data_IF_714575832946
#
_entry.id   IF_714575832946
#
_cell.length_a   1.000
_cell.length_b   1.000
_cell.length_c   1.000
_cell.angle_alpha   90.00
_cell.angle_beta   90.00
_cell.angle_gamma   90.00
#
_symmetry.space_group_name_H-M   'P 1'
#
loop_
_entity.id
_entity.type
_entity.pdbx_description
1 polymer ?
#
# COMPACT_ATOMS: atom_id res chain seq x y z
N UNK A 1 -17.35 -4.38 26.89
CA UNK A 1 -15.78 -4.14 25.89
C UNK A 1 -14.99 -5.09 26.10
N UNK A 2 -15.47 -6.16 25.05
CA UNK A 2 -14.55 -7.20 25.23
C UNK A 2 -13.83 -7.11 23.94
N UNK A 3 -12.10 -6.83 24.67
CA UNK A 3 -11.17 -6.39 23.54
C UNK A 3 -11.20 -7.60 23.42
N UNK A 4 -11.52 -8.10 22.16
CA UNK A 4 -10.83 -9.77 21.85
C UNK A 4 -9.54 -9.54 21.23
N UNK A 5 -8.40 -9.84 21.41
CA UNK A 5 -7.01 -9.82 20.83
C UNK A 5 -6.94 -11.37 20.98
N UNK A 6 -8.09 -11.85 20.19
CA UNK A 6 -7.54 -13.10 19.67
C UNK A 6 -7.28 -13.25 18.21
N UNK A 7 -5.92 -13.62 18.37
CA UNK A 7 -4.85 -13.89 17.71
C UNK A 7 -4.81 -15.57 17.74
N UNK A 8 -5.90 -15.73 16.62
CA UNK A 8 -6.48 -16.93 16.42
C UNK A 8 -5.13 -17.70 15.49
N UNK A 9 -4.43 -18.58 15.92
CA UNK A 9 -3.33 -19.25 14.96
C UNK A 9 -4.11 -20.82 14.79
N UNK A 10 -4.42 -20.61 12.87
CA UNK A 10 -5.41 -21.55 12.29
C UNK A 10 -3.91 -22.02 11.36
N UNK A 11 -4.13 -23.56 11.32
CA UNK A 11 -3.28 -24.26 10.44
C UNK A 11 -4.32 -25.47 10.39
N UNK A 12 -4.78 -25.87 8.76
CA UNK A 12 -4.39 -25.24 7.73
C UNK A 12 -4.92 -24.10 6.66
N UNK A 13 -4.95 -24.12 5.56
CA UNK A 13 -5.39 -22.62 4.91
C UNK A 13 -6.41 -22.94 4.76
N UNK A 14 -7.03 -23.89 4.51
CA UNK A 14 -9.01 -24.30 4.28
C UNK A 14 -9.67 -23.77 5.26
N UNK A 15 -9.24 -24.01 6.66
CA UNK A 15 -9.98 -23.41 7.93
C UNK A 15 -10.22 -21.74 8.48
N UNK A 16 -9.24 -21.51 7.47
CA UNK A 16 -9.35 -20.06 7.45
C UNK A 16 -10.34 -19.44 6.55
N UNK A 17 -10.64 -20.04 6.05
CA UNK A 17 -11.90 -19.18 5.39
C UNK A 17 -13.23 -19.35 5.68
N UNK A 18 -13.39 -20.74 6.93
CA UNK A 18 -14.96 -21.09 7.79
C UNK A 18 -14.57 -19.83 8.82
N UNK A 19 -13.45 -19.58 9.36
CA UNK A 19 -13.15 -19.45 10.80
C UNK A 19 -13.95 -17.51 10.24
N UNK A 20 -13.28 -16.78 9.03
CA UNK A 20 -13.58 -15.33 8.56
C UNK A 20 -14.66 -15.57 7.87
N UNK A 21 -15.26 -16.56 7.61
CA UNK A 21 -16.54 -16.43 7.45
C UNK A 21 -17.57 -16.76 8.83
N UNK A 22 -17.45 -17.10 9.63
CA UNK A 22 -18.27 -17.55 10.90
C UNK A 22 -18.04 -16.11 11.92
N UNK A 23 -16.98 -15.43 11.61
CA UNK A 23 -16.42 -13.89 12.37
C UNK A 23 -17.24 -12.60 11.53
N UNK A 24 -17.89 -12.61 9.97
CA UNK A 24 -18.31 -12.39 8.93
C UNK A 24 -19.84 -12.36 9.37
N UNK A 25 -20.24 -13.21 9.61
CA UNK A 25 -21.43 -13.83 10.16
C UNK A 25 -22.38 -13.77 11.60
N UNK A 26 -21.41 -13.35 12.32
CA UNK A 26 -21.59 -13.31 14.29
C UNK A 26 -21.97 -12.26 14.46
N UNK A 27 -23.63 -11.88 14.97
CA UNK A 27 -23.99 -10.89 14.83
C UNK A 27 -23.37 -10.32 16.08
N UNK A 28 -22.58 -10.52 17.14
CA UNK A 28 -22.28 -10.33 18.15
C UNK A 28 -20.76 -9.25 17.90
N UNK A 29 -19.96 -9.80 16.31
CA UNK A 29 -18.84 -9.35 16.34
C UNK A 29 -19.62 -7.78 15.14
N UNK A 30 -19.36 -6.38 15.82
CA UNK A 30 -19.76 -5.26 14.90
C UNK A 30 -19.05 -4.53 13.99
N UNK A 31 -17.90 -4.93 14.04
CA UNK A 31 -16.95 -4.11 13.18
C UNK A 31 -15.55 -5.39 12.90
N UNK A 32 -14.85 -5.01 11.71
CA UNK A 32 -14.50 -6.17 11.25
C UNK A 32 -12.64 -4.81 10.37
N UNK A 33 -11.62 -5.37 11.37
CA UNK A 33 -10.48 -4.35 10.20
C UNK A 33 -9.42 -5.74 9.71
N UNK A 34 -9.28 -5.81 8.48
CA UNK A 34 -8.44 -6.65 7.19
C UNK A 34 -7.24 -5.65 6.70
N UNK A 35 -6.17 -7.20 6.56
CA UNK A 35 -5.10 -6.03 5.61
C UNK A 35 -4.67 -7.36 5.10
N UNK A 36 -4.73 -7.22 3.43
CA UNK A 36 -4.25 -8.28 2.91
C UNK A 36 -4.87 -7.92 1.07
N UNK A 37 -4.46 -9.00 0.53
CA UNK A 37 -5.07 -9.20 -1.26
C UNK A 37 -6.16 -8.52 -1.21
N UNK A 38 -6.76 -7.89 -2.29
CA UNK A 38 -7.41 -7.25 -3.04
C UNK A 38 -9.00 -7.65 -3.04
N UNK A 39 -8.94 -8.74 -3.72
CA UNK A 39 -9.92 -9.90 -4.08
C UNK A 39 -10.80 -10.44 -2.58
N UNK A 40 -9.87 -10.71 -1.49
CA UNK A 40 -10.25 -10.83 -0.73
C UNK A 40 -10.67 -9.62 0.27
N UNK A 41 -9.96 -8.47 0.52
CA UNK A 41 -10.70 -7.37 1.26
C UNK A 41 -11.76 -7.29 0.82
N UNK A 42 -11.80 -6.93 -0.63
CA UNK A 42 -13.76 -6.59 -0.73
C UNK A 42 -14.11 -7.72 -0.92
N UNK A 43 -14.03 -9.02 -0.75
CA UNK A 43 -15.37 -10.52 -0.03
C UNK A 43 -15.42 -9.89 1.03
N UNK A 44 -14.58 -10.00 2.38
CA UNK A 44 -14.86 -9.55 3.45
C UNK A 44 -15.38 -8.29 3.63
N UNK A 45 -15.25 -6.89 3.00
CA UNK A 45 -15.93 -5.67 2.66
C UNK A 45 -17.19 -6.19 2.41
N UNK A 46 -17.62 -6.98 1.36
CA UNK A 46 -19.33 -6.95 0.75
C UNK A 46 -19.85 -7.92 1.95
N UNK A 47 -19.32 -9.30 2.56
CA UNK A 47 -20.45 -10.09 3.41
C UNK A 47 -20.62 -9.19 4.84
N UNK A 48 -18.84 -8.59 4.95
CA UNK A 48 -19.70 -7.96 6.34
C UNK A 48 -20.41 -6.96 6.31
N UNK A 49 -20.25 -5.68 5.27
CA UNK A 49 -21.67 -4.80 5.20
C UNK A 49 -22.94 -5.59 5.38
N UNK A 50 -22.85 -6.54 4.45
CA UNK A 50 -24.37 -6.97 4.17
C UNK A 50 -24.86 -7.49 5.64
N UNK A 51 -24.03 -8.28 6.37
CA UNK A 51 -24.72 -8.27 7.70
C UNK A 51 -23.97 -6.78 8.62
N UNK A 52 -24.35 -5.83 7.84
CA UNK A 52 -24.54 -4.57 9.15
C UNK A 52 -23.52 -4.40 9.69
N UNK A 53 -22.34 -5.32 9.73
CA UNK A 53 -20.98 -4.63 10.40
C UNK A 53 -20.20 -3.23 9.58
N UNK A 54 -19.48 -2.31 10.63
CA UNK A 54 -18.56 -1.79 9.91
C UNK A 54 -16.96 -2.17 9.89
N UNK A 55 -16.90 -2.29 8.25
CA UNK A 55 -15.64 -2.86 7.99
C UNK A 55 -15.04 -1.89 7.07
N UNK A 56 -13.84 -2.42 7.67
CA UNK A 56 -12.18 -1.68 6.65
C UNK A 56 -11.77 -2.80 6.37
N UNK A 57 -10.93 -2.33 5.30
CA UNK A 57 -10.40 -3.46 4.49
C UNK A 57 -9.53 -2.53 3.81
N UNK A 58 -8.12 -2.64 4.20
CA UNK A 58 -6.72 -2.24 3.64
C UNK A 58 -6.19 -3.05 2.39
N UNK A 59 -6.14 -3.08 1.44
CA UNK A 59 -5.92 -4.25 0.21
C UNK A 59 -4.27 -3.72 -0.94
N UNK A 60 -4.45 -3.94 -1.87
CA UNK A 60 -3.64 -4.27 -2.35
C UNK A 60 -2.55 -3.01 -2.79
N UNK A 61 -1.64 -2.74 -3.42
CA UNK A 61 -1.55 -1.28 -4.02
C UNK A 61 -0.37 -1.61 -4.86
N UNK A 62 0.20 -0.47 -6.01
CA UNK A 62 0.65 -0.05 -6.84
C UNK A 62 1.94 1.34 -6.83
N UNK A 63 2.32 1.04 -5.92
CA UNK A 63 2.99 2.74 -4.98
C UNK A 63 3.94 3.20 -6.57
N UNK A 64 4.13 4.10 -6.81
CA UNK A 64 4.69 4.74 -8.03
C UNK A 64 6.03 6.01 -7.28
N UNK A 65 7.10 6.04 -7.54
CA UNK A 65 7.55 7.62 -7.11
C UNK A 65 8.09 8.20 -8.08
N UNK A 66 7.85 9.43 -8.24
CA UNK A 66 7.68 10.41 -9.33
C UNK A 66 9.23 10.85 -9.38
N UNK A 67 9.92 10.40 -10.68
CA UNK A 67 11.21 11.34 -10.27
C UNK A 67 11.84 12.66 -11.27
N UNK A 68 11.47 13.69 -10.89
CA UNK A 68 12.02 14.96 -11.56
C UNK A 68 13.38 15.23 -12.36
N UNK A 69 13.67 15.94 -12.97
CA UNK A 69 14.78 16.12 -13.70
C UNK A 69 15.65 16.57 -12.80
N UNK A 70 15.24 17.00 -11.86
CA UNK A 70 16.21 18.51 -10.61
C UNK A 70 16.37 17.52 -9.52
N UNK A 71 15.96 16.23 -9.42
CA UNK A 71 16.03 15.28 -8.10
C UNK A 71 17.52 14.97 -7.84
N UNK A 72 17.78 14.62 -6.72
CA UNK A 72 19.20 14.00 -6.00
C UNK A 72 19.12 12.79 -6.67
N UNK A 73 19.85 12.53 -7.56
CA UNK A 73 19.76 11.13 -8.12
C UNK A 73 20.51 10.16 -7.28
N UNK A 74 21.81 10.67 -6.39
CA UNK A 74 21.74 9.16 -5.16
C UNK A 74 20.61 9.47 -4.14
N UNK A 75 20.04 10.55 -3.76
CA UNK A 75 18.96 9.83 -2.58
C UNK A 75 17.77 9.47 -3.84
N UNK A 76 17.36 9.64 -4.76
CA UNK A 76 16.10 8.39 -5.12
C UNK A 76 17.06 7.09 -5.44
N UNK A 77 18.18 6.66 -5.80
CA UNK A 77 18.70 5.80 -5.99
C UNK A 77 18.89 4.94 -4.84
N UNK A 78 19.17 5.37 -3.50
CA UNK A 78 19.28 4.88 -2.35
C UNK A 78 17.78 4.92 -1.54
N UNK A 79 16.73 5.36 -1.80
CA UNK A 79 15.21 6.14 -1.48
C UNK A 79 14.67 4.07 -2.50
N UNK A 80 14.92 4.08 -3.84
CA UNK A 80 14.41 3.15 -4.64
C UNK A 80 14.85 1.69 -4.09
N UNK A 81 15.93 1.61 -3.64
CA UNK A 81 16.68 0.15 -3.31
C UNK A 81 16.19 0.05 -1.83
N UNK A 82 16.26 1.11 -0.66
CA UNK A 82 15.29 0.31 0.56
C UNK A 82 13.87 0.38 0.36
N UNK A 83 13.09 1.02 -0.54
CA UNK A 83 11.22 1.08 -0.26
C UNK A 83 11.26 -0.10 -1.53
N UNK A 84 11.96 -0.43 -2.70
CA UNK A 84 11.44 -1.67 -3.46
C UNK A 84 11.87 -2.79 -3.17
N UNK A 85 13.07 -2.90 -2.64
CA UNK A 85 13.63 -4.58 -2.13
C UNK A 85 13.85 -4.76 -0.58
N UNK A 86 13.31 -3.85 -0.13
CA UNK A 86 13.80 -4.05 1.50
C UNK A 86 12.26 -5.10 1.83
N UNK A 87 12.48 -5.92 2.83
CA UNK A 87 11.52 -7.05 2.64
C UNK A 87 11.51 -7.96 1.68
N UNK A 88 12.28 -8.08 0.55
CA UNK A 88 12.04 -8.63 -0.42
C UNK A 88 10.86 -8.08 -1.45
N UNK A 89 10.62 -6.77 -1.05
CA UNK A 89 9.58 -6.40 -1.90
C UNK A 89 8.13 -6.39 -1.84
N UNK A 90 8.19 -7.40 -0.18
CA UNK A 90 6.81 -7.61 0.26
C UNK A 90 6.45 -6.88 0.97
N UNK A 91 5.82 -5.68 0.67
CA UNK A 91 5.72 -4.62 1.96
C UNK A 91 4.22 -4.18 0.73
N UNK A 92 3.14 -3.68 1.26
CA UNK A 92 2.01 -2.78 0.82
C UNK A 92 2.59 -1.36 0.73
N UNK A 93 3.57 -0.94 0.83
CA UNK A 93 4.56 0.29 0.41
C UNK A 93 5.48 0.36 -0.06
N UNK A 94 6.11 -0.80 -0.46
CA UNK A 94 6.78 -0.83 -1.43
C UNK A 94 6.98 0.16 -2.38
N UNK A 95 7.63 0.44 -2.74
CA UNK A 95 7.61 1.50 -4.74
C UNK A 95 7.70 0.23 -5.43
N UNK A 96 6.86 -0.12 -6.29
CA UNK A 96 7.06 -1.12 -7.21
C UNK A 96 6.93 -0.44 -9.17
N UNK A 97 6.52 0.87 -9.01
CA UNK A 97 6.86 2.17 -10.04
C UNK A 97 7.81 2.96 -9.80
N UNK A 98 8.98 2.96 -11.31
CA UNK A 98 9.75 3.78 -10.78
C UNK A 98 9.22 5.48 -12.45
N UNK A 99 9.01 6.76 -11.71
CA UNK A 99 8.31 7.32 -13.27
C UNK A 99 9.15 8.12 -13.50
N UNK A 100 10.33 8.30 -13.80
CA UNK A 100 10.95 9.24 -14.48
C UNK A 100 10.79 10.07 -15.37
N UNK A 101 10.77 11.68 -15.16
CA UNK A 101 10.28 12.73 -16.30
C UNK A 101 11.32 12.64 -17.01
N UNK A 102 11.41 12.41 -18.43
CA UNK A 102 12.31 12.67 -19.40
C UNK A 102 13.17 11.81 -19.90
N UNK A 103 14.01 11.33 -20.97
CA UNK A 103 14.77 10.13 -21.16
C UNK A 103 16.02 10.27 -20.48
N UNK A 104 16.19 11.56 -20.50
CA UNK A 104 17.96 11.57 -19.87
C UNK A 104 17.52 11.48 -18.32
N UNK A 105 16.73 11.71 -17.73
CA UNK A 105 16.23 11.34 -15.96
C UNK A 105 15.99 9.83 -16.18
N UNK A 106 15.79 9.19 -17.04
CA UNK A 106 15.36 7.70 -16.84
C UNK A 106 16.38 6.68 -17.38
N UNK A 107 17.14 7.48 -18.23
CA UNK A 107 18.92 6.51 -18.36
C UNK A 107 19.49 6.87 -16.98
N UNK A 108 19.90 7.98 -16.39
CA UNK A 108 20.56 8.36 -15.43
C UNK A 108 20.52 7.28 -14.32
N UNK A 109 18.75 7.40 -14.26
CA UNK A 109 18.19 6.37 -12.83
C UNK A 109 18.43 4.80 -13.04
N UNK A 110 18.27 4.23 -14.32
CA UNK A 110 18.04 2.83 -14.89
C UNK A 110 19.64 2.44 -14.48
N UNK A 111 21.03 3.65 -15.13
CA UNK A 111 22.22 3.30 -14.87
C UNK A 111 22.72 3.06 -13.36
N UNK A 112 22.00 3.92 -12.57
CA UNK A 112 22.36 4.26 -10.98
C UNK A 112 21.68 3.25 -10.24
N UNK A 113 20.45 2.62 -10.81
CA UNK A 113 20.12 1.48 -9.96
C UNK A 113 21.22 -0.01 -10.09
N UNK A 114 20.96 -0.45 -11.48
CA UNK A 114 21.70 -1.26 -12.21
C UNK A 114 22.85 -1.67 -11.22
N UNK A 115 23.89 -1.35 -10.83
CA UNK A 115 24.73 -2.12 -9.67
C UNK A 115 24.73 -2.13 -8.73
N UNK A 116 23.79 -1.47 -8.03
CA UNK A 116 23.25 -1.07 -6.80
C UNK A 116 22.29 -2.56 -6.44
N UNK A 117 21.57 -2.89 -7.23
CA UNK A 117 20.21 -3.91 -7.21
C UNK A 117 21.03 -5.41 -8.07
N UNK A 118 22.19 -5.43 -8.39
CA UNK A 118 22.99 -6.12 -8.71
C UNK A 118 24.22 -6.97 -7.02
N UNK A 119 24.43 -5.67 -6.74
CA UNK A 119 25.24 -5.61 -5.05
C UNK A 119 24.57 -6.33 -4.02
N UNK A 120 23.24 -6.00 -4.14
CA UNK A 120 22.21 -6.85 -2.90
C UNK A 120 22.63 -8.00 -2.57
N UNK A 121 22.82 -7.88 -1.27
CA UNK A 121 23.31 -9.73 -0.77
C UNK A 121 22.29 -10.29 -0.12
N UNK A 122 21.59 -11.51 -0.87
CA UNK A 122 20.67 -12.67 -0.65
C UNK A 122 21.70 -13.56 0.01
N UNK A 123 20.77 -13.47 1.12
CA UNK A 123 21.14 -14.28 2.54
C UNK A 123 20.06 -14.47 3.52
N UNK A 124 20.28 -16.06 4.40
CA UNK A 124 19.49 -15.72 5.16
C UNK A 124 19.24 -15.04 6.02
N UNK A 125 18.76 -14.55 7.14
CA UNK A 125 17.97 -13.99 8.53
C UNK A 125 19.19 -13.90 9.28
N UNK A 126 19.85 -15.08 9.44
CA UNK A 126 21.49 -15.29 10.09
C UNK A 126 22.41 -15.13 9.85
N UNK A 127 22.87 -14.72 8.69
CA UNK A 127 23.44 -13.93 8.25
C UNK A 127 23.39 -12.49 8.18
N UNK A 128 24.10 -11.44 9.44
CA UNK A 128 23.75 -9.90 9.50
C UNK A 128 24.72 -9.13 8.72
N UNK A 129 24.78 -9.36 7.70
CA UNK A 129 24.71 -8.73 6.44
C UNK A 129 23.76 -9.13 5.50
N UNK A 130 22.72 -9.84 5.26
CA UNK A 130 21.42 -9.84 4.42
C UNK A 130 20.97 -8.71 4.33
N UNK A 131 20.54 -8.25 2.79
CA UNK A 131 19.95 -7.36 2.38
C UNK A 131 18.43 -7.64 1.98
N UNK A 132 18.97 -8.71 1.37
CA UNK A 132 17.49 -9.56 1.00
C UNK A 132 17.20 -10.98 1.16
N UNK A 133 16.35 -11.11 1.95
CA UNK A 133 15.75 -12.57 2.46
C UNK A 133 15.05 -13.48 1.66
N UNK A 134 13.92 -14.65 1.88
CA UNK A 134 13.55 -15.34 0.28
C UNK A 134 12.14 -14.57 0.39
N UNK A 135 11.18 -14.73 -0.36
CA UNK A 135 9.94 -14.43 0.02
C UNK A 135 9.44 -15.55 -0.03
N UNK A 136 7.78 -15.13 1.08
CA UNK A 136 6.80 -15.88 1.58
C UNK A 136 6.75 -17.47 1.61
N UNK A 137 6.60 -17.88 0.19
CA UNK A 137 6.47 -19.31 -0.29
C UNK A 137 6.51 -19.42 -1.47
N UNK A 138 6.67 -20.52 -1.73
CA UNK A 138 6.64 -21.21 -3.02
C UNK A 138 5.73 -20.90 -3.65
N UNK A 139 4.56 -20.58 -3.80
CA UNK A 139 2.99 -20.16 -4.45
C UNK A 139 3.66 -18.23 -4.74
N UNK A 140 3.97 -17.31 -4.10
CA UNK A 140 4.57 -16.15 -4.14
C UNK A 140 5.97 -16.25 -4.96
N UNK A 141 7.05 -17.33 -5.11
CA UNK A 141 7.76 -17.46 -5.64
C UNK A 141 7.55 -17.83 -6.94
N UNK A 142 6.92 -18.63 -7.33
CA UNK A 142 6.01 -19.40 -8.67
C UNK A 142 5.65 -18.28 -9.11
N UNK A 143 4.75 -17.27 -8.74
CA UNK A 143 4.03 -16.33 -8.97
C UNK A 143 4.70 -15.00 -9.72
N UNK A 144 5.29 -14.84 -8.98
CA UNK A 144 6.76 -13.41 -9.39
C UNK A 144 7.63 -14.07 -10.30
N UNK A 145 7.89 -15.05 -10.57
CA UNK A 145 8.57 -15.80 -11.23
C UNK A 145 7.77 -15.62 -13.38
N UNK A 146 6.46 -15.96 -12.82
CA UNK A 146 5.33 -16.09 -13.50
C UNK A 146 5.42 -14.45 -14.61
N UNK A 147 4.98 -13.73 -13.36
CA UNK A 147 4.81 -12.17 -13.44
C UNK A 147 6.02 -11.62 -14.34
N UNK A 148 7.78 -11.77 -14.02
CA UNK A 148 8.61 -11.24 -14.64
C UNK A 148 8.32 -12.38 -16.17
N UNK A 149 8.27 -13.56 -17.01
CA UNK A 149 7.77 -13.45 -17.93
C UNK A 149 7.33 -13.38 -18.59
N UNK A 150 5.89 -13.11 -17.87
CA UNK A 150 4.79 -12.25 -18.58
C UNK A 150 5.36 -10.77 -19.37
N UNK A 151 6.19 -10.01 -18.26
CA UNK A 151 6.88 -8.82 -18.77
C UNK A 151 7.80 -8.81 -19.64
N UNK A 152 8.60 -9.85 -19.81
CA UNK A 152 9.66 -9.74 -20.71
C UNK A 152 8.77 -10.21 -22.15
N UNK A 153 8.03 -10.90 -22.25
CA UNK A 153 6.83 -11.45 -23.00
C UNK A 153 6.38 -10.91 -24.04
N UNK A 154 5.73 -9.43 -22.89
CA UNK A 154 5.12 -8.37 -23.17
C UNK A 154 5.92 -7.51 -23.95
N UNK A 155 7.47 -7.36 -24.08
CA UNK A 155 8.25 -6.63 -24.52
C UNK A 155 8.65 -5.40 -23.60
N UNK A 156 8.92 -5.52 -22.06
CA UNK A 156 9.68 -5.24 -21.24
C UNK A 156 10.91 -5.42 -21.15
N UNK A 157 12.40 -4.23 -20.76
CA UNK A 157 13.15 -4.54 -20.98
C UNK A 157 13.75 -5.09 -19.24
N UNK A 158 14.41 -5.95 -19.49
CA UNK A 158 14.96 -6.92 -18.26
C UNK A 158 16.55 -6.16 -18.03
N UNK A 159 16.49 -5.30 -17.60
CA UNK A 159 18.19 -4.93 -17.28
C UNK A 159 18.66 -5.18 -16.61
N UNK A 160 18.21 -6.10 -15.24
CA UNK A 160 18.56 -7.17 -14.28
C UNK A 160 17.86 -8.34 -13.87
N UNK A 161 17.92 -9.48 -14.25
CA UNK A 161 17.64 -10.78 -13.52
C UNK A 161 18.47 -11.28 -12.43
N UNK A 162 17.19 -11.20 -11.18
CA UNK A 162 17.66 -11.96 -9.47
C UNK A 162 16.82 -13.15 -9.32
N UNK A 163 16.94 -13.99 -10.31
CA UNK A 163 15.80 -15.29 -10.64
C UNK A 163 16.70 -16.43 -10.06
N UNK A 164 18.23 -16.30 -10.58
CA UNK A 164 18.99 -16.84 -10.86
C UNK A 164 19.37 -17.25 -9.25
N UNK A 165 19.34 -17.17 -8.23
CA UNK A 165 20.21 -17.17 -6.75
C UNK A 165 19.99 -18.59 -6.12
N UNK A 166 21.19 -19.23 -5.92
CA UNK A 166 21.36 -20.48 -5.07
C UNK A 166 22.53 -20.21 -3.72
N UNK A 167 21.35 -20.36 -3.13
CA UNK A 167 22.26 -20.37 -1.54
C UNK A 167 22.60 -21.53 -0.92
N UNK A 168 24.03 -21.76 -0.80
CA UNK A 168 24.73 -23.50 0.10
C UNK A 168 23.99 -23.60 0.94
N UNK A 169 23.26 -24.75 1.22
CA UNK A 169 22.84 -25.06 2.32
C UNK A 169 21.15 -24.76 2.65
N UNK A 170 20.72 -23.89 1.60
CA UNK A 170 19.33 -23.27 1.65
C UNK A 170 18.29 -23.73 0.39
N UNK A 171 18.60 -24.70 -0.51
CA UNK A 171 18.66 -25.00 -1.89
C UNK A 171 17.10 -25.52 -2.38
N UNK A 172 16.53 -25.46 -1.30
CA UNK A 172 14.90 -25.60 -0.82
C UNK A 172 14.15 -24.20 -0.84
N UNK A 173 15.06 -23.38 -0.08
CA UNK A 173 14.55 -21.62 0.24
C UNK A 173 14.03 -20.51 -1.04
N UNK A 174 12.85 -20.04 -0.92
CA UNK A 174 12.13 -19.27 -1.83
C UNK A 174 13.50 -18.34 -2.20
N UNK A 175 14.38 -18.09 -2.04
CA UNK A 175 15.36 -17.30 -2.41
C UNK A 175 15.41 -16.16 -4.28
N UNK A 176 15.54 -15.35 -3.88
CA UNK A 176 15.81 -14.40 -5.57
C UNK A 176 16.21 -12.95 -4.91
N UNK A 177 17.10 -12.80 -5.94
CA UNK A 177 17.88 -11.14 -6.09
C UNK A 177 16.32 -9.96 -6.62
N UNK A 178 17.11 -9.07 -6.27
CA UNK A 178 16.02 -7.43 -7.43
C UNK A 178 16.17 -8.04 -8.87
N UNK A 179 15.24 -8.16 -9.39
CA UNK A 179 15.02 -7.41 -10.97
C UNK A 179 14.30 -5.92 -10.80
N UNK A 180 14.72 -5.48 -12.20
CA UNK A 180 14.91 -4.28 -12.70
C UNK A 180 14.56 -4.34 -13.96
N UNK A 181 13.15 -3.63 -14.56
CA UNK A 181 12.57 -3.77 -15.76
C UNK A 181 12.46 -2.20 -16.10
N UNK A 182 12.71 -2.14 -17.45
CA UNK A 182 12.98 -0.34 -18.03
C UNK A 182 11.60 -0.69 -19.42
N UNK A 183 11.65 0.52 -19.76
CA UNK A 183 10.51 0.50 -20.72
C UNK A 183 9.12 -0.29 -20.70
N UNK A 184 8.89 -0.29 -19.36
CA UNK A 184 7.47 -0.98 -19.19
C UNK A 184 6.52 0.39 -19.48
N UNK A 185 5.37 -0.57 -20.11
CA UNK A 185 4.18 0.66 -19.85
C UNK A 185 3.00 0.36 -19.63
N UNK A 186 2.14 1.18 -19.50
CA UNK A 186 0.73 0.85 -18.59
C UNK A 186 -0.22 -0.27 -19.12
N UNK A 187 -0.18 -0.80 -19.95
CA UNK A 187 -1.17 -1.95 -20.45
C UNK A 187 -0.54 -3.35 -20.18
N UNK A 188 1.09 -3.11 -19.57
CA UNK A 188 1.47 -4.73 -19.30
C UNK A 188 1.34 -5.28 -17.73
N UNK A 189 0.71 -6.26 -17.83
CA UNK A 189 0.79 -7.15 -16.67
C UNK A 189 1.57 -6.69 -15.30
N UNK A 190 2.88 -6.84 -15.51
CA UNK A 190 3.98 -6.35 -14.57
C UNK A 190 3.40 -4.44 -13.96
N UNK A 191 2.71 -3.85 -14.55
CA UNK A 191 2.33 -2.55 -14.44
C UNK A 191 1.64 -2.57 -13.27
N UNK A 192 0.49 -3.46 -13.98
CA UNK A 192 -1.21 -3.57 -13.83
C UNK A 192 -1.09 -4.36 -12.05
N UNK A 193 -0.65 -5.43 -11.86
CA UNK A 193 -0.76 -6.17 -10.94
C UNK A 193 0.37 -6.14 -9.97
N UNK A 194 -0.38 -5.81 -8.36
CA UNK A 194 0.77 -5.76 -7.44
C UNK A 194 1.71 -7.39 -7.51
N UNK A 195 2.56 -7.04 -7.83
CA UNK A 195 3.71 -8.57 -7.76
C UNK A 195 4.19 -9.13 -6.62
N UNK A 196 3.94 -7.98 -5.53
CA UNK A 196 4.40 -8.07 -4.03
C UNK A 196 5.79 -8.98 -4.06
N UNK A 197 6.97 -8.57 -4.68
CA UNK A 197 8.19 -9.09 -5.07
C UNK A 197 9.16 -8.07 -4.97
N UNK A 198 10.53 -8.45 -5.36
CA UNK A 198 11.63 -7.54 -5.46
C UNK A 198 11.94 -7.30 -6.95
N UNK A 199 10.51 -6.45 -7.06
CA UNK A 199 10.52 -6.19 -8.73
C UNK A 199 10.38 -4.89 -8.95
N UNK A 200 11.14 -4.01 -9.15
CA UNK A 200 11.16 -2.52 -9.87
C UNK A 200 10.66 -2.56 -11.01
N UNK A 201 9.63 -1.67 -11.60
CA UNK A 201 9.65 -1.27 -12.78
C UNK A 201 9.74 -0.06 -13.11
N UNK A 202 10.38 0.54 -13.99
CA UNK A 202 10.43 1.86 -14.50
C UNK A 202 9.44 2.03 -15.84
N UNK A 203 8.80 3.26 -15.91
CA UNK A 203 7.91 3.84 -16.79
C UNK A 203 8.28 5.14 -16.84
N UNK A 204 8.60 5.33 -18.34
CA UNK A 204 9.42 6.49 -18.42
C UNK A 204 7.95 7.25 -18.93
N UNK A 205 8.21 8.64 -18.43
CA UNK A 205 7.04 9.82 -18.68
C UNK A 205 7.78 10.93 -19.21
N UNK A 206 7.21 11.25 -20.66
CA UNK A 206 7.56 12.41 -21.34
C UNK A 206 7.61 14.01 -20.80
N UNK A 207 6.55 14.27 -19.95
CA UNK A 207 6.32 15.34 -18.73
C UNK A 207 5.83 14.84 -17.71
N UNK A 208 5.40 16.01 -16.41
CA UNK A 208 5.35 16.11 -15.08
C UNK A 208 3.91 15.56 -15.27
N UNK A 209 3.26 16.26 -16.01
CA UNK A 209 1.22 15.99 -16.20
C UNK A 209 1.36 14.60 -16.45
N UNK A 210 1.81 13.88 -17.40
CA UNK A 210 1.86 12.84 -17.88
C UNK A 210 2.45 11.82 -16.90
N UNK A 211 3.40 11.95 -16.04
CA UNK A 211 3.63 10.87 -14.91
C UNK A 211 2.39 10.88 -13.53
N UNK A 212 2.25 12.14 -13.83
CA UNK A 212 0.60 12.72 -12.44
C UNK A 212 -0.60 12.04 -13.07
N UNK A 213 -0.65 12.14 -14.46
CA UNK A 213 -2.15 11.17 -15.23
C UNK A 213 -1.43 9.89 -14.76
N UNK A 214 -1.00 9.53 -14.89
CA UNK A 214 -0.44 7.32 -14.94
C UNK A 214 -0.58 7.14 -13.25
N UNK A 215 -0.28 7.87 -12.64
CA UNK A 215 -0.61 7.61 -10.93
C UNK A 215 -1.95 7.97 -10.67
N UNK A 216 -2.82 8.65 -11.47
CA UNK A 216 -3.72 8.77 -10.89
C UNK A 216 -4.73 7.73 -11.66
N UNK A 217 -4.71 7.15 -12.93
CA UNK A 217 -5.38 6.50 -13.70
C UNK A 217 -5.34 4.82 -13.03
N UNK A 218 -4.22 4.75 -12.68
CA UNK A 218 -3.88 3.38 -11.91
C UNK A 218 -5.26 2.88 -11.01
N UNK A 219 -5.30 1.59 -10.75
CA UNK A 219 -6.50 1.39 -10.09
C UNK A 219 -6.20 1.61 -8.16
N UNK A 220 -5.20 1.07 -8.20
CA UNK A 220 -4.98 1.39 -6.46
C UNK A 220 -4.30 2.58 -6.01
N UNK A 221 -4.57 3.10 -5.02
CA UNK A 221 -4.39 4.58 -4.24
C UNK A 221 -3.81 4.36 -3.14
N UNK A 222 -2.85 3.77 -2.78
CA UNK A 222 -2.37 3.40 -1.17
C UNK A 222 -1.32 5.03 -0.89
N UNK A 223 -0.02 4.49 -2.23
CA UNK A 223 1.13 5.81 -1.45
C UNK A 223 1.72 5.93 -2.55
N UNK A 224 2.24 7.10 -2.77
CA UNK A 224 2.82 7.59 -3.88
C UNK A 224 4.03 8.39 -3.14
N UNK A 225 4.83 8.96 -3.92
CA UNK A 225 6.11 10.06 -4.00
C UNK A 225 6.45 10.77 -4.81
N UNK A 226 7.06 11.63 -5.18
CA UNK A 226 7.66 12.50 -5.61
C UNK A 226 8.51 12.94 -5.00
N UNK A 227 10.11 12.57 -6.05
CA UNK A 227 11.46 13.32 -5.89
C UNK A 227 11.99 14.74 -6.65
N UNK A 228 12.04 15.40 -5.76
CA UNK A 228 12.11 17.37 -6.47
C UNK A 228 12.87 18.00 -5.77
N UNK A 229 13.70 19.09 -6.26
CA UNK A 229 14.04 20.59 -5.63
C UNK A 229 13.14 21.45 -5.20
N UNK A 230 12.04 21.25 -6.35
CA UNK A 230 10.92 22.15 -6.49
C UNK A 230 9.56 21.85 -5.68
N UNK A 231 9.93 23.45 -4.47
CA UNK A 231 8.82 23.02 -3.79
C UNK A 231 7.08 23.22 -4.91
N UNK A 232 7.16 23.62 -5.85
CA UNK A 232 6.04 24.35 -6.10
C UNK A 232 5.65 22.80 -7.22
N UNK A 233 6.52 22.09 -7.81
CA UNK A 233 5.86 20.48 -8.15
C UNK A 233 5.37 20.04 -7.07
N UNK A 234 6.36 20.18 -6.19
CA UNK A 234 6.03 18.96 -4.79
C UNK A 234 4.52 19.68 -4.26
N UNK A 235 4.25 20.67 -3.90
CA UNK A 235 2.66 21.39 -3.53
C UNK A 235 1.48 20.94 -5.04
N UNK A 236 2.08 21.24 -5.79
CA UNK A 236 1.16 20.79 -7.25
C UNK A 236 0.84 19.38 -7.35
N UNK A 237 1.65 18.14 -7.04
CA UNK A 237 1.60 16.88 -6.79
C UNK A 237 1.01 16.27 -5.88
N UNK A 238 1.03 17.25 -4.65
CA UNK A 238 -0.06 16.52 -3.61
C UNK A 238 -1.12 17.19 -3.79
N UNK A 239 -1.49 17.84 -4.14
CA UNK A 239 -2.52 18.75 -4.92
C UNK A 239 -3.70 17.93 -5.77
N UNK A 240 -2.66 17.42 -6.90
CA UNK A 240 -3.16 16.74 -7.87
C UNK A 240 -3.61 14.95 -7.87
N UNK A 241 -2.32 14.44 -7.06
CA UNK A 241 -2.58 12.82 -6.80
C UNK A 241 -4.11 12.62 -6.32
N UNK A 242 -4.35 11.33 -6.78
CA UNK A 242 -5.50 10.74 -5.76
C UNK A 242 -5.38 9.55 -5.40
N UNK A 243 -4.12 9.94 -4.12
CA UNK A 243 -3.51 8.71 -3.44
C UNK A 243 -3.79 9.36 -1.91
N UNK A 244 -3.81 8.15 -1.22
CA UNK A 244 -3.98 8.20 0.20
C UNK A 244 -2.95 8.71 0.93
N UNK A 245 -1.48 8.46 0.60
CA UNK A 245 -0.47 8.42 0.91
C UNK A 245 0.23 9.03 0.06
N UNK A 246 0.94 10.35 0.29
CA UNK A 246 1.71 11.43 -0.93
C UNK A 246 3.11 12.12 0.02
N UNK A 247 3.89 11.69 -0.57
CA UNK A 247 5.95 11.61 -0.08
C UNK A 247 6.44 12.84 -0.97
N UNK A 248 7.36 14.08 -0.20
CA UNK A 248 8.17 14.84 -0.82
C UNK A 248 9.21 14.11 -0.22
N UNK A 249 10.38 13.74 -0.88
CA UNK A 249 11.66 13.53 -0.55
C UNK A 249 11.63 11.61 0.47
N UNK A 250 10.24 11.44 0.14
CA UNK A 250 9.96 10.71 1.32
C UNK A 250 9.47 9.09 0.69
N UNK A 251 9.90 8.17 0.45
CA UNK A 251 9.20 6.63 -0.56
C UNK A 251 8.26 6.18 -0.11
N UNK A 252 8.35 6.14 1.74
CA UNK A 252 7.51 5.28 1.99
C UNK A 252 7.13 6.43 3.47
N UNK A 253 5.88 7.28 2.49
CA UNK A 253 5.43 8.44 3.69
C UNK A 253 4.25 7.68 5.08
N UNK A 254 4.41 6.54 5.34
CA UNK A 254 3.70 6.14 6.18
C UNK A 254 3.91 6.78 7.54
N UNK A 255 3.26 7.49 8.37
CA UNK A 255 2.96 8.13 9.57
C UNK A 255 2.90 7.63 10.44
N UNK A 256 3.66 8.18 12.00
CA UNK A 256 3.54 7.01 13.07
C UNK A 256 1.95 6.83 13.45
N UNK A 257 1.87 5.69 13.98
CA UNK A 257 0.06 5.52 14.42
C UNK A 257 -0.47 6.37 15.25
N UNK A 258 0.00 7.51 16.30
CA UNK A 258 -1.14 8.42 16.36
C UNK A 258 -1.52 9.28 15.47
N UNK A 259 -1.04 9.24 14.47
CA UNK A 259 -1.61 10.11 12.71
C UNK A 259 -2.76 8.63 12.00
N UNK A 260 -3.87 9.12 11.45
CA UNK A 260 -4.56 8.31 10.69
C UNK A 260 -4.30 8.34 9.33
N UNK A 261 -3.98 7.38 8.57
CA UNK A 261 -3.56 6.92 7.06
C UNK A 261 -4.29 5.64 6.39
N UNK A 262 -4.07 6.01 5.22
CA UNK A 262 -4.86 4.43 4.38
C UNK A 262 -4.74 4.98 2.82
N UNK A 263 -5.47 3.86 2.61
CA UNK A 263 -5.47 4.23 0.74
C UNK A 263 -6.56 4.96 0.28
N UNK A 264 -6.66 5.33 -0.63
CA UNK A 264 -7.62 5.17 -1.40
C UNK A 264 -8.12 4.49 -2.72
N UNK A 265 -9.15 4.67 -3.69
CA UNK A 265 -9.74 3.16 -4.70
C UNK A 265 -9.68 2.37 -4.05
N UNK A 266 -8.93 1.01 -5.07
CA UNK A 266 -8.96 -0.08 -4.52
C UNK A 266 -7.83 -0.86 -3.43
N UNK A 267 -7.71 0.10 -3.01
CA UNK A 267 -6.48 0.49 -2.03
C UNK A 267 -7.22 0.27 -0.58
N UNK A 268 -8.08 0.53 -0.25
CA UNK A 268 -8.90 0.76 0.63
C UNK A 268 -10.42 0.76 0.39
N UNK A 269 -11.48 -0.76 0.97
CA UNK A 269 -12.74 -0.84 1.24
C UNK A 269 -13.27 -0.05 2.65
N UNK A 270 -13.98 0.88 2.35
CA UNK A 270 -14.47 1.52 3.80
C UNK A 270 -13.97 2.94 3.38
N UNK A 271 -14.74 3.57 4.85
CA UNK A 271 -14.83 5.08 4.62
C UNK A 271 -13.85 5.40 5.60
N UNK A 272 -12.87 4.25 6.88
CA UNK A 272 -12.30 4.84 7.81
C UNK A 272 -11.12 4.44 7.67
N UNK A 273 -9.98 5.20 7.45
CA UNK A 273 -8.81 4.87 7.64
C UNK A 273 -8.00 4.51 9.11
N UNK A 274 -7.00 3.97 9.18
CA UNK A 274 -6.44 3.05 9.91
C UNK A 274 -6.25 4.13 11.29
N UNK A 275 -5.80 3.85 12.50
CA UNK A 275 -4.62 4.53 13.30
C UNK A 275 -4.87 6.00 13.90
N UNK A 276 -4.73 6.85 14.67
CA UNK A 276 -5.32 7.90 14.79
C UNK A 276 -7.12 7.97 15.29
N UNK A 277 -7.52 9.01 15.27
CA UNK A 277 -8.68 9.15 15.63
C UNK A 277 -9.65 8.83 14.70
N UNK A 278 -9.29 8.04 13.63
CA UNK A 278 -10.01 7.73 12.52
C UNK A 278 -10.32 6.01 13.48
N UNK A 279 -9.15 5.43 13.60
CA UNK A 279 -9.12 4.35 14.60
C UNK A 279 -10.27 4.16 16.08
N UNK A 280 -10.26 5.36 16.53
CA UNK A 280 -11.20 5.84 17.85
C UNK A 280 -12.29 5.47 16.91
N UNK A 281 -12.68 6.49 16.06
CA UNK A 281 -14.20 6.60 15.68
C UNK A 281 -14.50 5.06 14.66
N UNK A 282 -14.17 4.31 14.14
CA UNK A 282 -14.00 3.22 13.70
C UNK A 282 -14.64 1.68 14.84
N UNK A 283 -13.73 2.02 15.78
CA UNK A 283 -14.21 1.22 16.76
C UNK A 283 -15.39 1.77 18.13
N UNK A 284 -15.37 2.87 17.65
CA UNK A 284 -16.95 3.40 18.73
C UNK A 284 -18.12 4.04 18.21
N UNK A 285 -18.90 4.03 18.40
CA UNK A 285 -20.83 4.76 18.38
C UNK A 285 -20.76 5.87 18.73
N UNK A 286 -20.76 7.21 18.16
CA UNK A 286 -21.35 8.29 18.53
C UNK A 286 -22.84 8.38 19.40
N UNK A 287 -22.99 8.45 20.50
CA UNK A 287 -24.03 8.32 21.75
C UNK A 287 -24.37 10.09 21.46
N UNK A 288 -25.70 10.65 21.26
CA UNK A 288 -26.09 12.00 21.64
C UNK A 288 -27.50 11.64 22.85
N UNK A 289 -26.89 12.70 23.48
CA UNK A 289 -28.27 12.85 24.93
C UNK A 289 -28.61 14.05 24.94
N UNK A 290 -29.90 14.40 24.67
CA UNK A 290 -30.59 15.74 24.70
C UNK A 290 -31.35 15.79 25.98
N UNK A 291 -31.27 16.60 27.23
CA UNK A 291 -31.99 16.18 28.24
C UNK A 291 -32.84 17.71 28.66
N UNK A 292 -33.40 17.83 29.02
CA UNK A 292 -34.70 19.26 29.54
C UNK A 292 -34.87 18.85 30.78
N UNK A 293 -34.81 19.25 31.98
CA UNK A 293 -34.87 19.50 33.46
C UNK A 293 -36.26 19.65 33.88
N UNK A 294 -37.42 19.41 34.25
CA UNK A 294 -38.59 20.14 34.29
C UNK A 294 -38.37 20.91 35.49
N UNK A 295 -38.41 22.29 35.37
CA UNK A 295 -38.51 23.07 36.69
C UNK A 295 -39.53 23.38 36.99
N UNK A 296 -39.75 22.73 38.55
CA UNK A 296 -41.42 22.53 39.30
C UNK A 296 -42.52 23.52 38.93
N UNK A 297 -41.97 24.56 38.03
CA UNK A 297 -42.95 26.11 38.47
C UNK A 297 -43.54 26.38 36.90
N UNK A 298 -43.19 25.42 36.01
CA UNK A 298 -43.30 26.43 35.02
C UNK A 298 -44.28 25.15 34.03
N UNK A 299 -45.43 24.95 33.79
CA UNK A 299 -46.08 23.63 32.93
C UNK A 299 -46.97 24.45 31.98
N UNK A 300 -46.44 23.12 30.48
CA UNK A 300 -47.17 24.05 29.10
C UNK A 300 -46.26 23.37 28.30
N UNK A 301 -46.96 22.85 27.30
CA UNK A 301 -46.23 22.36 25.99
C UNK A 301 -45.86 23.88 25.44
N UNK A 302 -43.46 23.60 25.12
CA UNK A 302 -43.19 24.48 24.06
C UNK A 302 -42.92 23.21 22.92
N UNK A 303 -43.49 24.14 21.72
CA UNK A 303 -43.87 23.92 20.11
C UNK A 303 -42.35 24.10 19.29
N UNK A 304 -41.79 25.20 20.15
CA UNK A 304 -40.83 25.46 19.59
C UNK A 304 -39.25 25.00 19.68
N UNK A 305 -38.36 24.57 19.17
CA UNK A 305 -36.77 24.40 19.47
C UNK A 305 -36.43 25.37 20.36
N UNK A 306 -36.00 25.43 21.51
CA UNK A 306 -35.06 26.46 22.05
C UNK A 306 -33.69 26.93 20.92
N UNK A 307 -34.09 28.05 20.17
CA UNK A 307 -33.12 29.21 19.69
C UNK A 307 -31.96 29.49 21.13
N UNK A 308 -30.58 29.30 21.01
CA UNK A 308 -30.14 29.01 22.60
C UNK A 308 -29.79 30.88 22.55
N UNK A 309 -30.76 31.62 22.92
CA UNK A 309 -30.69 32.70 23.09
C UNK A 309 -31.17 33.14 24.24
N UNK A 310 -31.67 32.24 25.08
CA UNK A 310 -32.03 32.29 26.42
C UNK A 310 -31.62 31.54 27.45
N UNK A 311 -29.82 31.36 27.33
CA UNK A 311 -29.01 30.66 28.39
C UNK A 311 -28.45 31.48 29.40
#
# INVERSE_FOLDING_TARGET
ILGANATLHFNPVEAVGDAVDALLDNPTVEAVSFVGSTPIGQYIYTRGTANGKRVQALCGAKNHMLVMPDADMDQVTDALIGSAYGSAGERCMAISVAVPVGEDTANRLVEALKPRIQALKVAPYTDPDSELGPVISKQSFDRIHGLIDQGIKAGANLVVDGRNVTLQGYEGGYFMGGCLFDNVTTDMSIYKDEIFGPVLTVVRAQSYDEGVQMINDHEYGNGTAIFTRDGDAARDFWARVRIGMVGVNVPIPVPVAYHSFGGWKRSLFGDHSIHGMEGVRFYTRLKTMTTRWPSGIRSGAEFNFTSGKDA
#
